data_IF_317015453751
#
_entry.id   IF_317015453751
#
_cell.length_a   1.000
_cell.length_b   1.000
_cell.length_c   1.000
_cell.angle_alpha   90.00
_cell.angle_beta   90.00
_cell.angle_gamma   90.00
#
_symmetry.space_group_name_H-M   'P 1'
#
loop_
_entity.id
_entity.type
_entity.pdbx_description
1 polymer ?
#
# COMPACT_ATOMS: atom_id res chain seq x y z
N UNK A 1 17.25 38.46 53.18
CA UNK A 1 16.02 37.21 53.21
C UNK A 1 15.43 37.54 52.30
N UNK A 2 16.18 38.04 51.09
CA UNK A 2 15.43 38.14 49.53
C UNK A 2 15.74 37.58 48.72
N UNK A 3 17.32 37.56 48.57
CA UNK A 3 18.26 36.94 47.40
C UNK A 3 17.76 35.46 47.19
N UNK A 4 17.64 34.67 48.61
CA UNK A 4 17.35 33.45 47.82
C UNK A 4 15.71 32.76 47.64
N UNK A 5 14.86 33.87 48.26
CA UNK A 5 13.65 33.71 46.99
C UNK A 5 13.46 33.96 45.85
N UNK A 6 14.47 34.60 45.32
CA UNK A 6 14.67 35.26 43.55
C UNK A 6 15.63 33.76 43.16
N UNK A 7 16.08 33.32 43.35
CA UNK A 7 17.38 32.09 43.16
C UNK A 7 16.20 30.80 42.87
N UNK A 8 15.33 30.80 44.12
CA UNK A 8 14.23 29.21 43.83
C UNK A 8 12.91 30.14 42.80
N UNK A 9 12.92 30.98 42.48
CA UNK A 9 11.95 31.25 41.70
C UNK A 9 12.59 30.82 40.24
N UNK A 10 14.07 31.37 40.12
CA UNK A 10 14.48 31.34 38.63
C UNK A 10 14.57 30.19 38.29
N UNK A 11 15.10 29.34 39.26
CA UNK A 11 15.08 27.40 39.22
C UNK A 11 13.89 26.69 38.77
N UNK A 12 12.76 27.67 39.65
CA UNK A 12 11.54 26.48 39.59
C UNK A 12 11.00 26.92 37.20
N UNK A 13 11.14 28.34 37.28
CA UNK A 13 11.08 28.63 35.51
C UNK A 13 11.86 27.65 34.43
N UNK A 14 13.28 27.42 35.00
CA UNK A 14 14.36 26.98 34.05
C UNK A 14 13.79 25.16 33.76
N UNK A 15 13.48 25.02 35.05
CA UNK A 15 12.64 23.61 35.29
C UNK A 15 11.93 23.36 34.53
N UNK A 16 10.68 24.70 34.96
CA UNK A 16 9.26 24.36 33.44
C UNK A 16 9.54 24.57 32.05
N UNK A 17 10.27 25.26 32.08
CA UNK A 17 10.37 25.48 30.56
C UNK A 17 11.83 23.83 29.78
N UNK A 18 12.24 23.58 30.89
CA UNK A 18 12.95 22.23 30.42
C UNK A 18 11.84 20.84 30.02
N UNK A 19 10.60 20.80 30.96
CA UNK A 19 9.85 19.92 30.92
C UNK A 19 8.83 20.07 29.74
N UNK A 20 9.13 21.35 29.27
CA UNK A 20 8.14 21.68 27.37
C UNK A 20 8.84 21.12 26.66
N UNK A 21 9.95 20.43 26.91
CA UNK A 21 10.91 19.91 25.52
C UNK A 21 10.79 18.40 25.43
N UNK A 22 10.29 17.85 25.29
CA UNK A 22 9.80 16.55 25.46
C UNK A 22 8.17 16.13 24.82
N UNK A 23 8.27 16.28 23.30
CA UNK A 23 7.37 16.15 22.20
C UNK A 23 8.01 15.10 21.11
N UNK A 24 7.25 13.89 21.88
CA UNK A 24 7.67 12.97 21.08
C UNK A 24 6.56 13.06 19.67
N UNK A 25 7.21 14.19 18.63
CA UNK A 25 6.44 14.34 17.59
C UNK A 25 6.69 13.04 16.11
N UNK A 26 7.31 12.02 16.72
CA UNK A 26 8.01 11.93 15.33
C UNK A 26 7.73 10.74 14.88
N UNK A 27 6.73 9.89 15.69
CA UNK A 27 6.52 8.94 15.16
C UNK A 27 4.98 8.47 13.98
N UNK A 28 4.27 9.86 14.02
CA UNK A 28 3.05 10.51 13.21
C UNK A 28 3.72 10.51 11.76
N UNK A 29 4.87 11.24 11.39
CA UNK A 29 5.81 12.15 10.44
C UNK A 29 5.70 10.60 9.89
N UNK A 30 6.62 9.49 10.28
CA UNK A 30 7.19 8.20 9.33
C UNK A 30 5.59 7.41 8.78
N UNK A 31 5.13 7.32 9.66
CA UNK A 31 3.83 6.53 9.30
C UNK A 31 2.89 7.03 7.65
N UNK A 32 3.21 8.85 7.55
CA UNK A 32 2.61 9.14 6.69
C UNK A 32 3.35 9.22 5.12
N UNK A 33 4.54 8.94 5.37
CA UNK A 33 5.28 8.43 4.03
C UNK A 33 5.06 6.87 3.22
N UNK A 34 4.00 6.19 3.77
CA UNK A 34 3.51 4.71 2.70
C UNK A 34 1.94 4.71 3.04
N UNK A 35 1.36 4.36 2.09
CA UNK A 35 0.31 4.10 2.85
C UNK A 35 -0.42 2.54 1.55
N UNK A 36 -1.40 1.61 2.49
CA UNK A 36 -1.87 1.09 1.79
C UNK A 36 -2.45 0.84 0.44
N UNK A 37 -2.01 0.48 -0.78
CA UNK A 37 -2.48 0.46 -2.03
C UNK A 37 -3.21 -0.68 -2.69
N UNK A 38 -3.79 -1.22 -2.17
CA UNK A 38 -4.32 -2.70 -2.23
C UNK A 38 -5.84 -2.41 -2.25
N UNK A 39 -6.35 -1.28 -2.22
CA UNK A 39 -8.03 -1.22 -2.50
C UNK A 39 -8.73 -0.67 -4.45
N UNK A 40 -9.51 -1.18 -4.50
CA UNK A 40 -10.42 -0.37 -5.63
C UNK A 40 -9.39 -1.33 -6.83
N UNK A 41 -8.87 -1.93 -7.40
CA UNK A 41 -7.86 -2.38 -8.25
C UNK A 41 -8.81 -2.90 -9.20
N UNK A 42 -8.99 -2.97 -10.07
CA UNK A 42 -9.58 -3.96 -11.41
C UNK A 42 -8.72 -4.78 -12.06
N UNK A 43 -9.77 -5.71 -12.05
CA UNK A 43 -8.63 -6.98 -12.73
C UNK A 43 -9.58 -7.71 -13.86
N UNK A 44 -8.78 -8.19 -14.79
CA UNK A 44 -9.40 -9.04 -15.75
C UNK A 44 -8.38 -10.37 -16.12
N UNK A 45 -9.24 -11.38 -15.99
CA UNK A 45 -8.88 -12.67 -16.83
C UNK A 45 -8.37 -12.75 -18.41
N UNK A 46 -7.40 -12.80 -18.65
CA UNK A 46 -7.35 -12.69 -20.04
C UNK A 46 -7.59 -13.91 -20.80
N UNK A 47 -8.76 -14.18 -21.86
CA UNK A 47 -8.97 -14.59 -22.99
C UNK A 47 -8.01 -14.82 -23.77
N UNK A 48 -7.09 -15.61 -24.02
CA UNK A 48 -6.22 -15.38 -25.01
C UNK A 48 -6.40 -15.31 -27.00
N UNK A 49 -7.71 -16.20 -26.80
CA UNK A 49 -8.21 -16.45 -28.29
C UNK A 49 -9.35 -14.81 -28.20
N UNK A 50 -9.81 -14.71 -27.14
CA UNK A 50 -10.67 -13.33 -27.46
C UNK A 50 -9.48 -11.83 -27.58
N UNK A 51 -9.13 -12.01 -26.42
CA UNK A 51 -8.17 -10.90 -26.07
C UNK A 51 -6.82 -10.71 -26.28
N UNK A 52 -6.61 -11.68 -27.16
CA UNK A 52 -5.19 -11.52 -28.62
C UNK A 52 -3.98 -11.47 -27.53
N UNK A 53 -4.09 -11.70 -26.29
CA UNK A 53 -3.14 -11.32 -25.03
C UNK A 53 -2.99 -9.55 -25.10
N UNK A 54 -3.82 -8.98 -25.16
CA UNK A 54 -4.18 -7.30 -25.16
C UNK A 54 -5.42 -6.83 -24.72
N UNK A 55 -5.15 -5.56 -23.84
CA UNK A 55 -6.21 -5.06 -23.08
C UNK A 55 -6.94 -3.65 -24.15
N UNK A 56 -8.06 -4.44 -24.41
CA UNK A 56 -8.69 -3.34 -25.56
C UNK A 56 -10.22 -2.16 -24.65
N UNK A 57 -10.63 -1.26 -25.37
CA UNK A 57 -11.71 -0.75 -25.06
C UNK A 57 -12.88 -1.47 -24.55
N UNK A 58 -12.89 -2.39 -24.77
CA UNK A 58 -14.17 -3.55 -24.52
C UNK A 58 -13.86 -4.32 -23.29
N UNK A 59 -12.35 -4.50 -22.71
CA UNK A 59 -12.44 -5.14 -21.70
C UNK A 59 -13.09 -5.16 -20.95
N UNK A 60 -13.67 -6.36 -20.06
CA UNK A 60 -14.11 -5.95 -19.23
C UNK A 60 -13.77 -5.92 -17.59
N UNK A 61 -13.68 -5.40 -17.01
CA UNK A 61 -12.92 -5.47 -15.53
C UNK A 61 -13.86 -5.62 -14.11
N UNK A 62 -13.36 -6.64 -13.42
CA UNK A 62 -14.27 -6.68 -12.38
C UNK A 62 -13.34 -6.10 -11.05
N UNK A 63 -14.30 -4.92 -10.10
CA UNK A 63 -13.44 -4.54 -9.07
C UNK A 63 -12.97 -5.08 -7.93
N UNK A 64 -12.20 -5.44 -7.13
CA UNK A 64 -11.79 -6.36 -6.10
C UNK A 64 -10.70 -5.60 -5.30
N UNK A 65 -9.80 -6.23 -4.27
CA UNK A 65 -8.54 -5.76 -3.53
C UNK A 65 -7.42 -6.93 -3.61
N UNK A 66 -6.41 -6.14 -3.31
CA UNK A 66 -4.78 -7.13 -3.03
C UNK A 66 -5.08 -7.53 -1.38
N UNK A 67 -4.32 -8.30 -1.28
CA UNK A 67 -3.99 -9.45 -2.44
C UNK A 67 -4.73 -10.04 -3.02
N UNK A 68 -4.59 -10.94 -4.70
CA UNK A 68 -5.59 -11.90 -5.39
C UNK A 68 -4.70 -12.94 -5.68
N UNK A 69 -4.81 -13.85 -5.82
CA UNK A 69 -4.56 -15.11 -6.88
C UNK A 69 -5.99 -15.14 -7.59
N UNK A 70 -5.73 -15.09 -8.67
CA UNK A 70 -6.79 -15.56 -9.54
C UNK A 70 -7.34 -16.99 -9.83
N UNK A 71 -5.79 -17.80 -9.52
CA UNK A 71 -5.90 -19.23 -9.92
C UNK A 71 -6.58 -20.34 -9.22
N UNK A 72 -6.78 -19.55 -7.78
CA UNK A 72 -7.71 -20.32 -6.65
C UNK A 72 -9.14 -20.50 -6.81
N UNK A 73 -9.81 -19.00 -7.61
CA UNK A 73 -11.22 -18.65 -8.41
C UNK A 73 -11.62 -20.13 -9.38
N UNK A 74 -10.26 -20.86 -9.62
CA UNK A 74 -10.36 -21.07 -10.74
C UNK A 74 -11.10 -23.05 -10.54
N UNK A 75 -11.33 -23.98 -11.40
CA UNK A 75 -11.99 -25.20 -10.89
C UNK A 75 -10.14 -25.66 -11.10
N UNK A 76 -10.57 -27.18 -10.08
CA UNK A 76 -9.29 -28.20 -10.34
C UNK A 76 -9.76 -28.65 -11.76
N UNK A 77 -8.78 -29.52 -12.55
CA UNK A 77 -8.05 -29.46 -13.45
C UNK A 77 -7.37 -30.98 -13.68
N UNK A 78 -7.18 -32.40 -13.78
CA UNK A 78 -6.87 -33.07 -13.71
C UNK A 78 -5.86 -33.20 -14.65
N UNK A 79 -6.02 -32.26 -15.68
CA UNK A 79 -5.18 -32.37 -16.77
C UNK A 79 -4.78 -31.10 -16.83
N UNK A 80 -4.47 -29.68 -15.76
CA UNK A 80 -4.05 -29.26 -15.33
C UNK A 80 -2.32 -29.03 -15.71
N UNK A 81 -1.92 -28.00 -16.20
CA UNK A 81 -0.24 -27.88 -16.86
C UNK A 81 0.91 -28.44 -15.82
N UNK A 82 0.02 -27.41 -14.32
CA UNK A 82 1.18 -27.91 -13.53
C UNK A 82 1.26 -29.34 -12.54
N UNK A 83 -0.07 -29.66 -12.97
CA UNK A 83 -0.65 -30.63 -12.30
C UNK A 83 -0.53 -31.28 -11.24
N UNK A 84 -0.96 -31.96 -10.49
CA UNK A 84 -1.65 -32.62 -8.97
C UNK A 84 -0.49 -31.47 -7.87
N UNK A 85 1.05 -31.38 -7.97
CA UNK A 85 1.98 -30.87 -7.24
C UNK A 85 1.71 -29.41 -7.23
N UNK A 86 1.21 -28.66 -8.18
CA UNK A 86 0.91 -27.47 -8.40
C UNK A 86 -0.59 -26.96 -8.13
N UNK A 87 -0.89 -27.79 -7.36
CA UNK A 87 -2.80 -28.06 -7.28
C UNK A 87 -3.66 -28.17 -8.06
N UNK A 88 -3.04 -28.42 -9.19
CA UNK A 88 -4.04 -28.95 -10.07
C UNK A 88 -5.05 -27.49 -10.35
N UNK A 89 -4.38 -26.55 -10.27
CA UNK A 89 -5.25 -25.18 -10.89
C UNK A 89 -4.91 -24.68 -12.11
N UNK A 90 -5.74 -24.27 -13.14
CA UNK A 90 -4.66 -23.48 -14.47
C UNK A 90 -4.65 -22.03 -14.01
N UNK A 91 -3.31 -21.70 -14.43
CA UNK A 91 -2.83 -20.39 -14.49
C UNK A 91 -3.42 -19.28 -15.93
N UNK A 92 -3.00 -19.07 -16.17
CA UNK A 92 -3.10 -18.11 -17.41
C UNK A 92 -2.67 -16.59 -17.17
N UNK A 93 -3.18 -15.48 -18.20
CA UNK A 93 -2.74 -14.39 -18.03
C UNK A 93 -3.63 -13.55 -17.36
N UNK A 94 -3.11 -12.73 -16.35
CA UNK A 94 -4.01 -11.56 -15.33
C UNK A 94 -3.88 -10.15 -15.88
N UNK A 95 -4.44 -9.51 -15.66
CA UNK A 95 -4.77 -7.83 -16.07
C UNK A 95 -4.43 -7.07 -14.48
N UNK A 96 -3.88 -6.32 -14.06
CA UNK A 96 -4.70 -5.18 -13.15
C UNK A 96 -4.37 -3.61 -13.42
N UNK A 97 -5.73 -3.67 -13.37
CA UNK A 97 -5.52 -1.61 -13.40
C UNK A 97 -5.66 -1.01 -12.57
N UNK A 98 -5.52 0.42 -11.86
CA UNK A 98 -5.31 0.71 -10.98
C UNK A 98 -5.34 2.50 -11.62
N UNK A 99 -6.55 3.14 -11.59
CA UNK A 99 -6.48 4.72 -11.49
C UNK A 99 -6.12 5.54 -10.62
N UNK A 100 -5.03 6.09 -9.86
CA UNK A 100 -4.92 7.16 -8.83
C UNK A 100 -4.56 8.21 -9.32
N UNK A 101 -4.88 9.22 -8.22
CA UNK A 101 -4.19 10.75 -8.39
C UNK A 101 -3.39 11.20 -7.65
N UNK A 102 -2.24 11.42 -7.71
CA UNK A 102 -1.24 12.30 -6.73
C UNK A 102 -1.49 13.81 -6.57
N UNK A 103 -1.29 14.21 -5.64
CA UNK A 103 -2.05 15.50 -4.81
C UNK A 103 -1.12 16.36 -5.67
N UNK A 104 -1.22 17.53 -5.83
CA UNK A 104 -0.27 18.76 -6.10
C UNK A 104 0.76 18.72 -5.36
N UNK A 105 0.59 19.06 -4.34
CA UNK A 105 1.32 19.41 -3.39
C UNK A 105 2.38 18.39 -3.52
N UNK A 106 2.44 16.88 -4.00
CA UNK A 106 3.32 16.38 -3.66
C UNK A 106 4.24 15.87 -5.64
N UNK A 107 3.83 16.80 -6.28
CA UNK A 107 4.22 17.15 -7.84
C UNK A 107 5.58 16.87 -7.93
N UNK A 108 6.10 17.62 -6.84
CA UNK A 108 7.64 17.26 -6.78
C UNK A 108 8.62 16.61 -6.47
N UNK A 109 7.45 15.33 -5.32
CA UNK A 109 7.90 14.49 -4.71
C UNK A 109 8.21 13.18 -5.60
N UNK A 110 9.00 12.29 -5.17
CA UNK A 110 9.32 10.77 -6.04
C UNK A 110 8.09 10.30 -5.23
N UNK A 111 6.92 9.67 -6.37
CA UNK A 111 6.01 8.91 -5.90
C UNK A 111 6.62 7.21 -6.30
N UNK A 112 6.73 6.02 -5.48
CA UNK A 112 6.48 4.81 -6.05
C UNK A 112 5.82 4.01 -5.72
N UNK A 113 5.57 2.78 -6.19
CA UNK A 113 4.58 1.74 -5.78
C UNK A 113 5.59 0.63 -5.59
N UNK A 114 5.03 -0.06 -4.69
CA UNK A 114 5.87 -1.07 -4.08
C UNK A 114 5.17 -2.69 -3.90
N UNK A 115 5.64 -3.72 -5.11
CA UNK A 115 5.23 -4.75 -4.81
C UNK A 115 5.83 -5.84 -4.11
N UNK A 116 5.49 -6.52 -3.06
CA UNK A 116 6.07 -6.88 -2.66
C UNK A 116 6.08 -8.62 -2.91
N UNK A 117 5.72 -8.93 -3.98
CA UNK A 117 5.31 -9.87 -4.60
C UNK A 117 4.24 -10.13 -5.68
N UNK A 118 4.48 -10.44 -7.36
CA UNK A 118 3.85 -10.83 -8.21
C UNK A 118 4.13 -12.25 -8.86
N UNK A 119 3.09 -13.05 -9.08
CA UNK A 119 3.11 -14.30 -9.63
C UNK A 119 2.57 -14.41 -11.07
#
# INVERSE_FOLDING_TARGET
MTHTKSIFATLATIALFALAGCSSKDSKFLAQRKALFNKDWQFHLNDSIKDKDTIGIATQWRTLNLPHDWSIEGNFDQKSPVGTGGGALSGGLGWYKKTFTVAPEDSVKVTSIVFNGVY
#
